data_IF_667862726798
#
_entry.id   IF_667862726798
#
_cell.length_a   1.000
_cell.length_b   1.000
_cell.length_c   1.000
_cell.angle_alpha   90.00
_cell.angle_beta   90.00
_cell.angle_gamma   90.00
#
_symmetry.space_group_name_H-M   'P 1'
#
loop_
_entity.id
_entity.type
_entity.pdbx_description
1 polymer ?
#
# COMPACT_ATOMS: atom_id res chain seq x y z
N UNK A 1 -19.63 18.16 89.01
CA UNK A 1 -21.09 18.63 88.16
C UNK A 1 -20.55 19.44 87.32
N UNK A 2 -20.83 18.97 86.22
CA UNK A 2 -21.49 19.41 84.84
C UNK A 2 -20.43 20.68 84.21
N UNK A 3 -20.39 21.01 82.68
CA UNK A 3 -20.74 20.39 81.68
C UNK A 3 -19.99 21.38 80.48
N UNK A 4 -19.23 20.52 79.64
CA UNK A 4 -20.02 20.32 77.88
C UNK A 4 -20.14 21.11 77.82
N UNK A 5 -19.63 21.93 76.38
CA UNK A 5 -20.36 22.66 75.06
C UNK A 5 -19.26 23.56 74.61
N UNK A 6 -18.33 23.57 73.86
CA UNK A 6 -17.30 23.93 73.03
C UNK A 6 -16.46 23.28 71.78
N UNK A 7 -16.48 22.21 71.71
CA UNK A 7 -15.80 21.19 70.98
C UNK A 7 -17.22 21.09 69.52
N UNK A 8 -18.38 21.81 68.96
CA UNK A 8 -18.80 21.21 68.05
C UNK A 8 -18.89 22.72 67.13
N UNK A 9 -18.16 23.63 66.65
CA UNK A 9 -18.30 24.50 65.58
C UNK A 9 -16.93 24.74 65.17
N UNK A 10 -16.08 23.39 65.02
CA UNK A 10 -14.90 23.43 64.27
C UNK A 10 -14.85 22.26 62.98
N UNK A 11 -15.73 21.59 62.79
CA UNK A 11 -15.62 20.46 62.11
C UNK A 11 -16.76 20.74 60.82
N UNK A 12 -17.20 21.77 60.81
CA UNK A 12 -18.69 21.97 59.51
C UNK A 12 -17.81 22.58 58.21
N UNK A 13 -16.75 23.32 58.33
CA UNK A 13 -16.62 24.04 57.55
C UNK A 13 -15.20 23.50 56.64
N UNK A 14 -15.39 21.95 56.40
CA UNK A 14 -14.59 21.38 55.31
C UNK A 14 -14.97 20.70 54.63
N UNK A 15 -16.50 20.60 54.49
CA UNK A 15 -17.33 19.90 53.01
C UNK A 15 -17.27 20.90 51.91
N UNK A 16 -16.41 21.63 51.34
CA UNK A 16 -17.10 22.60 50.47
C UNK A 16 -15.76 22.25 49.56
N UNK A 17 -15.34 21.28 49.21
CA UNK A 17 -14.55 21.14 48.23
C UNK A 17 -15.36 20.44 47.44
N UNK A 18 -15.34 21.76 46.64
CA UNK A 18 -16.18 21.56 45.83
C UNK A 18 -15.48 20.70 44.25
N UNK A 19 -16.20 19.90 43.68
CA UNK A 19 -15.60 18.89 42.33
C UNK A 19 -15.17 20.44 41.34
N UNK A 20 -13.89 20.58 41.41
CA UNK A 20 -13.67 21.57 40.05
C UNK A 20 -13.67 20.42 38.97
N UNK A 21 -14.50 21.37 38.27
CA UNK A 21 -14.43 20.84 36.71
C UNK A 21 -13.23 20.27 36.22
N UNK A 22 -12.59 19.11 35.81
CA UNK A 22 -11.48 18.57 34.99
C UNK A 22 -11.84 18.99 33.47
N UNK A 23 -10.91 19.73 33.50
CA UNK A 23 -10.77 20.80 32.07
C UNK A 23 -11.26 19.70 30.89
N UNK A 24 -12.18 19.41 30.46
CA UNK A 24 -12.50 18.99 28.90
C UNK A 24 -11.43 19.34 28.65
N UNK A 25 -10.12 18.54 28.33
CA UNK A 25 -9.27 18.61 27.10
C UNK A 25 -9.76 18.14 25.68
N UNK A 26 -10.34 19.33 25.37
CA UNK A 26 -10.23 19.69 23.93
C UNK A 26 -8.87 18.72 23.45
N UNK A 27 -9.24 17.56 22.45
CA UNK A 27 -8.29 16.77 22.27
C UNK A 27 -7.63 17.35 21.00
N UNK A 28 -6.63 18.03 20.65
CA UNK A 28 -6.32 19.40 19.49
C UNK A 28 -6.03 17.94 18.77
N UNK A 29 -6.67 18.27 17.16
CA UNK A 29 -6.68 17.38 16.38
C UNK A 29 -5.39 17.80 15.68
N UNK A 30 -4.54 16.62 15.82
CA UNK A 30 -3.10 16.40 14.94
C UNK A 30 -3.41 16.11 13.85
N UNK A 31 -3.30 17.33 12.62
CA UNK A 31 -3.75 17.13 11.36
C UNK A 31 -2.59 17.33 10.25
N UNK A 32 -1.43 17.59 11.32
CA UNK A 32 -0.27 18.19 10.48
C UNK A 32 0.65 17.27 10.07
N UNK A 33 1.26 17.51 9.31
CA UNK A 33 2.28 16.23 8.37
C UNK A 33 3.98 17.16 8.61
N UNK A 34 4.85 16.83 9.83
CA UNK A 34 5.46 17.83 9.82
C UNK A 34 7.05 16.77 9.54
N UNK A 35 6.91 15.53 9.19
CA UNK A 35 8.04 14.54 9.03
C UNK A 35 8.75 15.27 7.27
N UNK A 36 9.61 14.50 7.39
CA UNK A 36 10.30 15.22 5.97
C UNK A 36 9.64 13.98 4.61
N UNK A 37 9.10 14.67 3.87
CA UNK A 37 9.09 13.84 2.86
C UNK A 37 10.11 13.15 2.54
N UNK A 38 9.80 11.62 2.35
CA UNK A 38 10.62 10.56 1.67
C UNK A 38 11.11 10.85 -0.18
N UNK A 39 10.34 11.83 -0.68
CA UNK A 39 10.24 11.56 -2.03
C UNK A 39 9.52 13.01 -3.10
N UNK A 40 10.44 13.67 -3.76
CA UNK A 40 9.79 14.87 -4.04
C UNK A 40 9.16 14.99 -5.02
N UNK A 41 9.37 13.85 -5.78
CA UNK A 41 8.89 13.12 -7.60
C UNK A 41 8.12 12.03 -7.43
N UNK A 42 7.39 11.86 -8.15
CA UNK A 42 6.14 10.48 -8.18
C UNK A 42 6.94 9.50 -9.05
N UNK A 43 8.25 9.74 -9.63
CA UNK A 43 8.87 8.30 -10.13
C UNK A 43 9.48 7.84 -8.67
N UNK A 44 9.66 8.61 -7.08
CA UNK A 44 10.35 8.08 -6.68
C UNK A 44 9.45 7.09 -5.79
N UNK A 45 8.42 7.06 -5.81
CA UNK A 45 7.48 6.81 -4.83
C UNK A 45 7.96 5.04 -4.71
N UNK A 46 7.20 4.29 -3.97
CA UNK A 46 6.80 2.89 -3.60
C UNK A 46 5.59 2.49 -4.07
N UNK A 47 5.60 1.74 -5.35
CA UNK A 47 4.60 1.11 -6.11
C UNK A 47 4.34 -0.14 -5.14
N UNK A 48 2.75 -0.57 -5.04
CA UNK A 48 2.17 -1.80 -4.55
C UNK A 48 1.35 -2.40 -5.93
N UNK A 49 2.06 -3.27 -6.40
CA UNK A 49 0.75 -3.70 -7.44
C UNK A 49 0.14 -4.10 -7.57
N UNK A 50 -1.35 -3.75 -8.29
CA UNK A 50 -2.36 -4.09 -7.71
C UNK A 50 -2.85 -5.88 -7.90
N UNK A 51 -2.99 -6.28 -7.03
CA UNK A 51 -2.89 -7.94 -7.18
C UNK A 51 -3.95 -8.79 -6.66
N UNK A 52 -4.64 -9.65 -6.81
CA UNK A 52 -6.32 -10.27 -6.05
C UNK A 52 -7.13 -9.82 -6.40
N UNK A 53 -8.31 -9.80 -5.91
CA UNK A 53 -9.55 -9.33 -6.12
C UNK A 53 -10.04 -7.98 -4.91
N UNK A 54 -9.40 -8.14 -4.04
CA UNK A 54 -9.17 -7.18 -3.10
C UNK A 54 -8.12 -7.03 -2.26
N UNK A 55 -7.85 -5.39 -2.18
CA UNK A 55 -6.32 -5.05 -0.73
C UNK A 55 -6.88 -4.40 0.16
N UNK A 56 -6.89 -4.90 1.31
CA UNK A 56 -7.10 -3.83 2.18
C UNK A 56 -5.53 -3.10 3.00
N UNK A 57 -5.37 -1.88 3.20
CA UNK A 57 -4.25 -1.34 3.53
C UNK A 57 -4.53 -0.16 4.43
N UNK A 58 -3.53 0.20 4.88
CA UNK A 58 -3.71 1.61 6.20
C UNK A 58 -2.71 2.39 5.46
N UNK A 59 -3.05 3.73 6.21
CA UNK A 59 -2.62 4.84 5.45
C UNK A 59 -1.83 5.25 7.10
N UNK A 60 -1.14 5.23 7.59
CA UNK A 60 -0.50 5.31 9.05
C UNK A 60 0.82 5.83 9.22
N UNK A 61 1.60 5.86 10.36
CA UNK A 61 2.88 6.29 10.66
C UNK A 61 4.26 5.43 9.73
N UNK A 62 3.78 4.20 9.38
CA UNK A 62 4.79 3.79 8.85
C UNK A 62 4.48 3.98 6.81
N UNK A 63 3.57 4.73 7.07
CA UNK A 63 3.50 5.16 5.25
C UNK A 63 3.93 5.99 4.79
N UNK A 64 4.52 5.94 3.34
CA UNK A 64 5.92 6.92 2.66
C UNK A 64 5.04 8.56 3.11
N UNK A 65 5.62 9.45 3.09
CA UNK A 65 5.22 10.88 3.04
C UNK A 65 5.95 11.69 1.83
N UNK A 66 4.77 12.35 0.92
CA UNK A 66 5.00 12.28 -0.62
C UNK A 66 4.69 14.64 0.08
N UNK A 67 5.56 14.91 -0.89
CA UNK A 67 5.19 16.52 -1.44
C UNK A 67 4.30 16.51 -2.22
N UNK A 68 2.95 17.25 -2.14
CA UNK A 68 2.11 16.89 -3.36
C UNK A 68 1.90 18.81 -3.12
N UNK A 69 0.52 19.07 -4.13
CA UNK A 69 0.69 20.64 -4.41
C UNK A 69 -0.12 21.62 -3.14
N UNK A 70 -0.99 20.79 -2.62
CA UNK A 70 -1.59 20.91 -0.93
C UNK A 70 -0.66 20.85 0.24
N UNK A 71 0.77 20.21 -0.30
CA UNK A 71 1.56 20.27 0.79
C UNK A 71 1.64 18.50 0.84
N UNK A 72 2.40 18.33 2.36
CA UNK A 72 2.77 16.95 2.54
C UNK A 72 1.94 16.19 3.21
N UNK A 73 1.89 14.79 2.49
CA UNK A 73 0.51 13.87 2.79
C UNK A 73 1.21 12.41 3.05
N UNK A 74 0.68 11.46 4.12
CA UNK A 74 1.30 10.40 4.07
C UNK A 74 0.24 9.69 2.86
N UNK A 75 0.97 9.20 2.25
CA UNK A 75 -0.19 8.01 1.06
C UNK A 75 0.76 6.63 0.33
N UNK A 76 -0.25 5.94 -0.08
CA UNK A 76 -0.08 4.71 -0.85
C UNK A 76 0.04 4.60 -2.53
N UNK A 77 1.12 4.17 -2.70
CA UNK A 77 1.21 4.30 -4.26
C UNK A 77 0.44 2.88 -4.72
N UNK A 78 0.27 3.09 -5.86
CA UNK A 78 -0.10 1.81 -6.68
C UNK A 78 0.00 1.44 -8.01
N UNK A 79 0.43 0.47 -8.54
CA UNK A 79 0.55 0.03 -9.85
C UNK A 79 -0.43 -0.83 -10.68
N UNK A 80 -0.68 -0.61 -11.48
CA UNK A 80 -1.43 -1.26 -12.84
C UNK A 80 -0.50 -2.61 -12.64
N UNK A 81 -1.24 -4.11 -13.07
CA UNK A 81 0.12 -5.02 -13.34
C UNK A 81 -0.24 -5.13 -15.22
N UNK A 82 1.08 -5.46 -15.36
CA UNK A 82 1.32 -5.23 -17.31
C UNK A 82 0.28 -6.48 -17.92
N UNK A 83 -0.09 -7.05 -17.58
CA UNK A 83 -1.01 -8.05 -17.82
C UNK A 83 -2.98 -7.80 -17.81
N UNK A 84 -2.99 -6.62 -17.11
CA UNK A 84 -4.37 -6.15 -17.51
C UNK A 84 -4.05 -4.78 -17.98
N UNK A 85 -5.19 -4.72 -19.17
CA UNK A 85 -5.59 -3.90 -19.51
C UNK A 85 -5.82 -2.81 -19.37
N UNK A 86 -7.23 -2.55 -18.57
CA UNK A 86 -8.17 -1.54 -17.97
C UNK A 86 -8.82 -2.66 -16.55
N UNK A 87 -8.63 -2.14 -15.74
CA UNK A 87 -8.89 -2.69 -14.04
C UNK A 87 -10.21 -1.17 -13.62
N UNK A 88 -11.17 -1.76 -13.27
CA UNK A 88 -11.90 -1.55 -12.44
C UNK A 88 -11.54 -1.30 -10.92
N UNK A 89 -11.26 -0.15 -10.17
CA UNK A 89 -11.27 -0.04 -8.72
C UNK A 89 -12.54 0.53 -8.06
N UNK A 90 -12.77 -0.07 -7.16
CA UNK A 90 -13.53 0.05 -6.02
C UNK A 90 -12.68 0.62 -4.64
N UNK A 91 -12.39 2.20 -4.19
CA UNK A 91 -12.32 2.23 -3.19
C UNK A 91 -12.76 3.12 -2.16
N UNK A 92 -12.69 1.99 -1.47
CA UNK A 92 -13.11 2.87 0.09
C UNK A 92 -12.62 3.19 0.79
N UNK A 93 -12.99 3.94 1.67
CA UNK A 93 -12.42 4.44 3.07
C UNK A 93 -12.84 4.58 4.45
N UNK A 94 -12.64 3.54 5.34
CA UNK A 94 -13.61 3.13 6.09
C UNK A 94 -13.61 4.27 7.11
N UNK A 95 -14.88 4.05 7.77
CA UNK A 95 -15.22 5.39 8.89
C UNK A 95 -15.44 4.67 10.30
N UNK A 96 -14.55 5.41 11.52
CA UNK A 96 -14.53 4.58 13.09
C UNK A 96 -14.78 5.89 13.74
N UNK A 97 -14.75 5.28 14.88
CA UNK A 97 -15.39 6.33 15.64
C UNK A 97 -14.17 7.17 16.34
N UNK A 98 -13.12 6.87 16.01
CA UNK A 98 -11.84 7.24 16.08
C UNK A 98 -11.50 8.33 15.10
N UNK A 99 -12.26 8.32 13.96
CA UNK A 99 -11.86 9.26 12.63
C UNK A 99 -12.08 8.35 11.36
N UNK A 100 -12.28 9.09 10.30
CA UNK A 100 -12.00 8.75 8.50
C UNK A 100 -10.78 9.50 8.35
N UNK A 101 -10.16 9.03 6.94
CA UNK A 101 -9.23 9.59 6.04
C UNK A 101 -10.11 9.96 4.90
N UNK A 102 -10.51 10.97 4.41
CA UNK A 102 -11.10 12.12 3.82
C UNK A 102 -10.23 11.50 2.07
N UNK A 103 -10.08 11.14 1.24
CA UNK A 103 -9.57 10.48 0.41
C UNK A 103 -9.47 11.78 -0.54
N UNK A 104 -8.16 11.75 -1.50
CA UNK A 104 -7.82 12.77 -2.95
C UNK A 104 -6.65 10.98 -3.68
N UNK A 105 -7.63 11.02 -5.02
CA UNK A 105 -6.51 10.13 -5.27
C UNK A 105 -6.37 10.62 -7.17
N UNK A 106 -4.86 10.43 -7.08
CA UNK A 106 -4.18 10.86 -8.66
C UNK A 106 -4.23 9.44 -9.15
N UNK A 107 -4.74 9.84 -9.95
CA UNK A 107 -4.19 8.85 -11.28
C UNK A 107 -2.84 9.05 -12.45
N UNK A 108 -1.95 8.70 -12.79
CA UNK A 108 -0.59 9.08 -13.41
C UNK A 108 -0.92 8.53 -14.78
N UNK A 109 0.27 9.08 -15.30
CA UNK A 109 0.17 8.09 -16.84
C UNK A 109 2.00 7.62 -16.81
N UNK A 110 2.48 6.87 -17.73
CA UNK A 110 3.67 6.31 -17.72
C UNK A 110 4.68 6.81 -17.38
N UNK A 111 4.52 8.16 -17.44
CA UNK A 111 5.49 9.00 -17.10
C UNK A 111 5.16 10.12 -16.08
N UNK A 112 4.82 9.17 -14.92
CA UNK A 112 4.36 9.86 -13.38
C UNK A 112 3.85 11.36 -13.64
N UNK A 113 3.28 11.83 -14.70
CA UNK A 113 2.11 13.00 -14.63
C UNK A 113 0.97 13.03 -14.22
N UNK A 114 0.49 13.76 -13.20
CA UNK A 114 -1.19 13.68 -13.18
C UNK A 114 -2.12 13.61 -14.44
N UNK A 115 -2.73 12.95 -14.80
CA UNK A 115 -3.53 12.53 -16.15
C UNK A 115 -5.25 13.30 -15.04
N UNK A 116 -5.76 12.66 -13.75
CA UNK A 116 -6.50 12.49 -13.88
C UNK A 116 -6.46 12.45 -11.61
N UNK A 117 -7.67 13.23 -11.50
CA UNK A 117 -7.77 13.74 -10.12
C UNK A 117 -8.81 13.28 -9.79
N UNK A 118 -8.98 12.54 -8.98
CA UNK A 118 -10.96 12.38 -8.19
C UNK A 118 -10.77 13.02 -6.27
N UNK A 119 -11.39 13.93 -6.39
CA UNK A 119 -11.41 14.96 -5.22
C UNK A 119 -12.26 13.94 -4.32
N UNK A 120 -12.48 14.68 -3.09
CA UNK A 120 -13.40 14.18 -1.80
C UNK A 120 -15.23 14.28 -2.28
N UNK A 121 -15.60 15.23 -2.99
CA UNK A 121 -16.35 15.53 -3.27
C UNK A 121 -17.48 14.71 -4.65
N UNK A 122 -16.25 13.93 -5.55
CA UNK A 122 -16.65 12.73 -6.26
C UNK A 122 -16.68 11.52 -5.05
N UNK A 123 -16.64 11.73 -3.91
CA UNK A 123 -17.08 10.06 -3.21
C UNK A 123 -18.28 10.40 -2.65
N UNK A 124 -18.91 9.10 -2.77
CA UNK A 124 -20.61 9.03 -2.62
C UNK A 124 -20.08 8.69 -0.99
N UNK A 125 -20.99 9.01 0.06
CA UNK A 125 -21.11 8.17 1.12
C UNK A 125 -21.83 7.34 1.59
N UNK A 126 -21.52 5.84 1.75
CA UNK A 126 -22.49 4.89 2.04
C UNK A 126 -22.26 4.72 3.43
N UNK A 127 -23.27 4.38 3.92
CA UNK A 127 -24.14 4.30 5.44
C UNK A 127 -24.33 2.55 5.49
N UNK A 128 -23.60 2.54 6.58
CA UNK A 128 -23.16 1.27 7.28
C UNK A 128 -24.50 0.39 7.37
N UNK A 129 -23.98 -0.62 6.65
CA UNK A 129 -25.08 -1.94 6.78
C UNK A 129 -24.71 -3.25 7.96
N UNK A 130 -25.55 -4.53 7.70
CA UNK A 130 -25.35 -5.61 8.28
C UNK A 130 -24.00 -6.03 8.21
N UNK A 131 -23.03 -5.71 7.17
CA UNK A 131 -21.65 -6.43 7.04
C UNK A 131 -20.69 -5.53 6.86
N UNK A 132 -20.84 -4.05 6.86
CA UNK A 132 -19.54 -3.10 6.34
C UNK A 132 -19.91 -2.14 7.25
N UNK A 133 -18.95 -1.14 7.60
CA UNK A 133 -19.22 0.36 8.03
C UNK A 133 -19.61 1.06 7.45
N UNK A 134 -19.73 2.34 7.61
CA UNK A 134 -19.92 3.48 6.57
C UNK A 134 -18.52 3.63 6.13
N UNK A 135 -18.51 4.63 4.93
CA UNK A 135 -17.82 4.50 3.77
C UNK A 135 -17.52 5.79 2.91
N UNK A 136 -16.61 6.31 2.62
CA UNK A 136 -16.52 7.28 1.30
C UNK A 136 -15.80 6.04 0.33
N UNK A 137 -16.77 6.10 -0.52
CA UNK A 137 -16.95 4.89 -2.28
C UNK A 137 -16.80 5.80 -3.11
N UNK A 138 -15.32 5.47 -3.67
CA UNK A 138 -15.13 5.46 -5.44
C UNK A 138 -15.28 4.27 -6.29
N UNK A 139 -16.14 4.33 -7.32
CA UNK A 139 -15.68 3.46 -7.93
C UNK A 139 -15.09 4.19 -9.37
N UNK A 140 -13.96 3.76 -10.11
CA UNK A 140 -13.27 4.57 -11.11
C UNK A 140 -12.65 3.37 -12.40
N UNK A 141 -11.88 3.98 -13.17
CA UNK A 141 -11.35 2.70 -14.09
C UNK A 141 -9.76 3.57 -14.48
N UNK A 142 -9.16 1.95 -14.07
CA UNK A 142 -7.74 2.66 -14.87
C UNK A 142 -7.16 1.63 -15.87
N UNK A 143 -6.38 2.47 -16.68
CA UNK A 143 -6.00 2.25 -18.29
C UNK A 143 -4.53 1.87 -18.07
N UNK A 144 -3.96 0.83 -18.67
CA UNK A 144 -2.31 0.54 -19.06
C UNK A 144 -1.72 1.34 -19.56
N UNK A 145 -2.12 2.37 -20.37
CA UNK A 145 -1.69 3.19 -21.56
C UNK A 145 -1.71 4.13 -21.14
N UNK A 146 -2.89 4.69 -20.31
CA UNK A 146 -3.15 6.41 -19.74
C UNK A 146 -2.74 6.96 -18.58
N UNK A 147 -3.25 5.50 -17.80
CA UNK A 147 -3.23 6.00 -16.15
C UNK A 147 -2.87 4.33 -15.51
N UNK A 148 -1.45 4.03 -15.22
CA UNK A 148 -1.20 2.64 -14.70
C UNK A 148 -0.94 2.73 -13.05
N UNK A 149 -0.72 4.23 -13.22
CA UNK A 149 -0.57 4.75 -11.35
C UNK A 149 -1.57 5.31 -10.64
N UNK A 150 -1.60 4.88 -9.31
CA UNK A 150 -2.70 5.28 -8.90
C UNK A 150 -1.98 5.92 -7.15
N UNK A 151 -2.10 7.03 -6.68
CA UNK A 151 -2.04 7.21 -5.29
C UNK A 151 -3.12 8.03 -4.86
N UNK A 152 -3.14 7.65 -3.73
CA UNK A 152 -3.82 7.95 -2.43
C UNK A 152 -3.27 8.44 -1.67
N UNK A 153 -4.19 9.59 -1.05
CA UNK A 153 -3.24 10.45 0.04
C UNK A 153 -4.25 11.36 0.65
N UNK A 154 -4.26 12.38 1.70
CA UNK A 154 -4.91 13.34 2.01
C UNK A 154 -5.04 14.33 2.17
N UNK A 155 -5.18 15.41 1.79
CA UNK A 155 -4.48 16.76 1.99
C UNK A 155 -4.89 17.97 3.15
N UNK A 156 -4.16 18.75 3.46
CA UNK A 156 -4.15 19.66 4.54
C UNK A 156 -5.78 19.68 4.75
N UNK A 157 -6.32 20.73 4.11
CA UNK A 157 -7.73 21.08 4.12
C UNK A 157 -9.38 19.69 4.02
N UNK A 158 -8.55 18.51 3.73
CA UNK A 158 -9.60 17.01 4.07
C UNK A 158 -9.34 17.04 5.42
N UNK A 159 -8.11 17.03 6.02
CA UNK A 159 -8.13 15.86 7.37
C UNK A 159 -8.21 17.58 8.34
N UNK A 160 -8.97 18.62 8.40
CA UNK A 160 -8.95 19.58 9.07
C UNK A 160 -10.58 19.46 8.95
N UNK A 161 -11.12 19.11 8.25
CA UNK A 161 -12.87 18.54 7.83
C UNK A 161 -13.27 17.69 8.74
N UNK A 162 -14.23 17.27 8.68
CA UNK A 162 -15.54 16.54 9.00
C UNK A 162 -16.35 16.03 8.30
N UNK A 163 -17.02 14.80 8.69
CA UNK A 163 -18.84 14.43 8.09
C UNK A 163 -19.29 14.11 9.12
N UNK A 164 -20.34 14.40 9.04
CA UNK A 164 -21.83 14.06 9.61
C UNK A 164 -22.28 12.89 9.07
N UNK A 165 -22.81 11.79 9.39
CA UNK A 165 -23.24 10.69 9.23
C UNK A 165 -24.87 10.75 9.41
N UNK A 166 -25.82 10.27 8.99
CA UNK A 166 -27.37 10.52 9.89
C UNK A 166 -27.57 9.09 10.74
N UNK A 167 -27.77 9.39 11.93
CA UNK A 167 -28.33 8.31 12.82
C UNK A 167 -29.08 7.10 11.94
N UNK A 168 -28.55 6.22 12.79
CA UNK A 168 -29.14 4.83 11.93
C UNK A 168 -31.05 4.89 12.68
N UNK A 169 -31.09 5.69 13.48
CA UNK A 169 -32.39 5.54 14.19
C UNK A 169 -33.40 6.47 12.96
N UNK A 170 -32.58 7.32 12.25
CA UNK A 170 -33.65 7.87 11.67
C UNK A 170 -33.58 7.57 10.47
N UNK A 171 -32.39 6.93 9.94
CA UNK A 171 -32.50 6.26 8.50
C UNK A 171 -33.79 5.01 8.30
N UNK A 172 -33.70 4.09 10.05
CA UNK A 172 -34.92 2.99 9.84
C UNK A 172 -36.10 3.68 10.13
N UNK A 173 -36.38 4.64 10.50
CA UNK A 173 -37.55 5.55 10.81
C UNK A 173 -37.86 6.51 9.19
N UNK A 174 -37.60 6.97 8.71
CA UNK A 174 -37.77 7.36 7.34
C UNK A 174 -38.11 6.14 6.11
N UNK A 175 -37.05 4.85 6.22
CA UNK A 175 -37.27 3.64 5.46
C UNK A 175 -38.97 2.77 5.85
N UNK A 176 -39.36 3.00 6.89
CA UNK A 176 -40.49 2.60 7.49
C UNK A 176 -41.41 3.40 7.95
N UNK A 177 -41.49 4.55 6.89
CA UNK A 177 -42.31 5.89 6.77
C UNK A 177 -42.89 6.22 8.44
N UNK A 178 -42.12 6.08 9.81
CA UNK A 178 -42.47 6.49 11.01
C UNK A 178 -41.60 7.82 11.20
N UNK A 179 -42.52 8.33 11.99
CA UNK A 179 -42.11 9.76 12.41
C UNK A 179 -40.44 9.89 12.83
N UNK A 180 -39.80 10.73 12.27
CA UNK A 180 -38.64 10.76 12.72
C UNK A 180 -38.15 11.25 14.27
N UNK A 181 -37.47 10.21 14.96
CA UNK A 181 -36.80 10.20 16.31
C UNK A 181 -35.83 11.41 16.45
N UNK A 182 -36.42 12.24 17.31
CA UNK A 182 -35.44 13.56 17.40
C UNK A 182 -33.76 12.54 18.36
N UNK A 183 -32.73 12.51 17.61
CA UNK A 183 -31.67 12.26 17.93
C UNK A 183 -30.48 13.16 16.83
N UNK A 184 -29.12 13.43 17.93
CA UNK A 184 -28.26 13.84 16.82
C UNK A 184 -27.40 12.81 16.32
N UNK A 185 -26.96 13.38 15.06
CA UNK A 185 -26.34 13.07 14.04
C UNK A 185 -24.83 12.78 14.37
N UNK A 186 -24.16 11.62 14.30
CA UNK A 186 -22.69 11.53 14.58
C UNK A 186 -21.76 12.61 13.72
N UNK A 187 -21.04 12.71 14.09
CA UNK A 187 -20.20 13.92 13.24
C UNK A 187 -18.81 13.02 13.75
N UNK A 188 -18.06 12.77 12.67
CA UNK A 188 -16.59 11.95 12.30
C UNK A 188 -15.98 13.20 12.18
N UNK A 189 -14.90 13.15 12.74
CA UNK A 189 -13.56 13.69 12.16
C UNK A 189 -12.92 13.23 10.90
N UNK A 190 -12.27 13.93 10.13
CA UNK A 190 -11.35 13.39 9.41
C UNK A 190 -9.76 13.20 10.18
N UNK A 191 -9.00 12.53 9.76
CA UNK A 191 -7.97 12.10 10.14
C UNK A 191 -6.53 11.85 9.40
N UNK A 192 -5.65 12.21 9.81
CA UNK A 192 -4.03 12.25 8.96
C UNK A 192 -4.14 10.29 8.33
N UNK A 193 -4.59 9.45 9.27
CA UNK A 193 -4.52 8.08 9.10
C UNK A 193 -5.88 7.91 8.93
N UNK A 194 -5.62 6.32 8.35
CA UNK A 194 -7.18 5.61 8.24
C UNK A 194 -6.56 4.01 7.57
N UNK A 195 -8.18 3.42 7.52
CA UNK A 195 -8.15 2.24 6.94
C UNK A 195 -8.59 2.30 5.42
N UNK A 196 -8.36 1.79 4.93
CA UNK A 196 -8.87 1.79 3.18
C UNK A 196 -8.96 0.34 2.88
N UNK A 197 -9.75 0.16 1.80
CA UNK A 197 -9.78 -1.15 0.88
C UNK A 197 -10.06 -0.65 -1.16
N UNK A 198 -9.53 -1.59 -1.22
CA UNK A 198 -9.63 -1.02 -3.37
C UNK A 198 -10.07 -2.90 -3.55
N UNK A 199 -11.21 -2.69 -4.01
CA UNK A 199 -11.76 -4.24 -4.54
C UNK A 199 -10.97 -3.76 -6.11
N UNK A 200 -10.88 -5.09 -6.46
CA UNK A 200 -10.33 -5.02 -7.99
C UNK A 200 -10.36 -5.78 -8.59
N UNK A 201 -11.46 -5.16 -10.00
CA UNK A 201 -12.54 -6.13 -11.45
C UNK A 201 -11.29 -5.67 -12.43
N UNK A 202 -10.23 -6.47 -13.04
CA UNK A 202 -10.35 -6.56 -14.21
C UNK A 202 -11.43 -6.69 -15.92
N UNK A 203 -11.46 -5.47 -16.04
CA UNK A 203 -12.15 -5.54 -17.13
C UNK A 203 -11.73 -6.48 -18.61
N UNK A 204 -10.35 -5.88 -19.01
CA UNK A 204 -9.62 -6.42 -20.05
C UNK A 204 -9.02 -7.26 -19.49
N UNK A 205 -7.83 -8.66 -19.59
CA UNK A 205 -6.89 -9.37 -19.35
C UNK A 205 -6.57 -9.31 -20.60
N UNK A 206 -4.85 -9.04 -20.93
CA UNK A 206 -3.99 -9.68 -21.58
C UNK A 206 -3.57 -11.02 -21.77
N UNK A 207 -3.05 -11.39 -22.57
CA UNK A 207 -2.12 -12.72 -22.65
C UNK A 207 -1.12 -12.34 -22.53
N UNK A 208 0.04 -12.02 -21.24
CA UNK A 208 1.24 -11.96 -20.84
C UNK A 208 2.02 -12.96 -21.79
N UNK A 209 2.91 -12.39 -22.69
CA UNK A 209 4.30 -13.29 -23.08
C UNK A 209 5.20 -12.90 -22.36
N UNK A 210 5.69 -13.66 -21.10
CA UNK A 210 7.11 -13.23 -19.99
C UNK A 210 7.75 -12.72 -20.78
N UNK A 211 8.45 -11.92 -21.85
CA UNK A 211 9.54 -11.68 -22.58
C UNK A 211 9.60 -10.00 -23.27
N UNK A 212 9.60 -9.28 -22.33
CA UNK A 212 10.09 -7.82 -22.29
C UNK A 212 11.32 -7.19 -21.51
N UNK A 213 12.59 -7.47 -21.26
CA UNK A 213 13.76 -6.99 -21.50
C UNK A 213 13.44 -6.47 -22.81
N UNK A 214 12.82 -5.13 -22.25
CA UNK A 214 13.19 -3.84 -23.39
C UNK A 214 14.98 -3.45 -22.70
N UNK A 215 15.93 -3.70 -23.34
CA UNK A 215 16.54 -3.17 -23.42
C UNK A 215 16.77 -2.11 -23.70
N UNK A 216 17.67 -0.97 -22.37
CA UNK A 216 17.34 0.70 -22.68
C UNK A 216 18.61 0.84 -24.51
N UNK A 217 17.13 1.69 -25.11
CA UNK A 217 18.20 2.62 -26.02
C UNK A 217 19.26 3.39 -26.00
N UNK A 218 20.17 3.73 -25.30
CA UNK A 218 21.42 4.15 -25.55
C UNK A 218 21.32 5.31 -26.66
N UNK A 219 21.09 6.20 -26.62
CA UNK A 219 21.21 7.08 -27.62
C UNK A 219 22.31 7.76 -27.98
N UNK A 220 23.51 7.81 -28.93
CA UNK A 220 24.64 8.08 -28.45
C UNK A 220 24.16 8.48 -30.73
N UNK A 221 25.08 10.40 -30.19
CA UNK A 221 25.10 11.26 -31.33
C UNK A 221 25.58 10.96 -32.24
N UNK A 222 25.31 11.33 -33.51
CA UNK A 222 26.35 10.92 -34.76
C UNK A 222 27.39 11.71 -34.73
N UNK A 223 28.56 11.59 -35.23
CA UNK A 223 29.60 12.46 -36.16
C UNK A 223 30.33 11.19 -36.80
N UNK A 224 30.86 12.03 -38.43
CA UNK A 224 31.15 10.22 -38.89
C UNK A 224 32.77 10.62 -38.88
N UNK A 225 33.48 9.71 -39.28
CA UNK A 225 35.18 9.72 -39.77
C UNK A 225 35.65 8.25 -40.25
N UNK A 226 35.49 8.20 -40.93
CA UNK A 226 36.34 6.59 -42.16
C UNK A 226 36.67 5.80 -41.57
N UNK A 227 36.86 4.90 -42.93
CA UNK A 227 36.52 3.53 -43.20
C UNK A 227 38.40 2.97 -42.89
N UNK A 228 38.33 1.43 -42.03
CA UNK A 228 39.16 0.82 -42.99
C UNK A 228 38.48 -0.88 -42.38
N UNK A 229 39.06 -1.45 -43.25
CA UNK A 229 38.96 -2.77 -43.57
C UNK A 229 39.13 -3.66 -42.48
N UNK A 230 38.79 -4.99 -42.89
CA UNK A 230 38.92 -6.83 -42.11
C UNK A 230 39.01 -7.16 -40.84
N UNK A 231 37.52 -8.24 -40.62
CA UNK A 231 37.92 -9.15 -40.35
C UNK A 231 36.55 -10.35 -39.96
N UNK A 232 36.10 -10.78 -40.94
CA UNK A 232 35.04 -12.12 -40.64
C UNK A 232 35.46 -13.13 -39.67
N UNK A 233 35.34 -14.04 -38.96
CA UNK A 233 34.49 -14.99 -39.03
C UNK A 233 33.06 -15.00 -37.83
N UNK A 234 32.16 -15.58 -38.22
CA UNK A 234 31.01 -16.28 -37.44
C UNK A 234 30.66 -16.37 -35.85
N UNK A 235 29.53 -16.65 -35.62
CA UNK A 235 28.71 -17.04 -34.81
C UNK A 235 29.41 -17.41 -33.37
N UNK A 236 28.87 -17.02 -31.87
CA UNK A 236 28.62 -17.48 -31.08
C UNK A 236 27.04 -16.93 -29.80
N UNK A 237 26.05 -17.94 -30.02
CA UNK A 237 25.74 -17.88 -28.22
C UNK A 237 26.61 -18.03 -27.11
N UNK A 238 26.28 -17.40 -26.14
CA UNK A 238 26.92 -17.47 -24.90
C UNK A 238 25.90 -18.06 -24.22
N UNK A 239 25.27 -19.07 -24.03
CA UNK A 239 26.45 -19.94 -23.23
C UNK A 239 26.32 -19.63 -21.62
N UNK A 240 25.89 -19.51 -20.82
CA UNK A 240 25.95 -19.35 -19.38
C UNK A 240 26.61 -20.68 -18.99
N UNK A 241 28.08 -20.13 -19.01
CA UNK A 241 28.99 -21.63 -18.31
C UNK A 241 29.11 -21.42 -17.31
N UNK A 242 28.50 -21.78 -16.10
CA UNK A 242 29.29 -21.68 -14.80
C UNK A 242 30.62 -21.49 -14.44
N UNK A 243 31.47 -20.77 -13.95
CA UNK A 243 32.91 -21.06 -13.75
C UNK A 243 33.45 -22.31 -13.11
N UNK A 244 34.52 -22.73 -13.46
CA UNK A 244 34.79 -23.81 -12.77
C UNK A 244 35.54 -23.94 -11.33
N UNK A 245 35.87 -23.09 -10.72
CA UNK A 245 35.13 -22.63 -9.40
C UNK A 245 34.00 -23.07 -8.73
N UNK A 246 32.90 -22.47 -9.40
CA UNK A 246 31.73 -22.07 -8.93
C UNK A 246 31.10 -23.62 -9.16
N UNK A 247 31.18 -24.38 -10.22
CA UNK A 247 31.18 -25.95 -10.66
C UNK A 247 31.47 -27.01 -9.47
N UNK A 248 32.86 -26.94 -9.20
CA UNK A 248 33.54 -27.66 -8.16
C UNK A 248 33.10 -27.24 -6.81
N UNK A 249 32.15 -26.29 -6.17
CA UNK A 249 31.65 -25.68 -5.12
C UNK A 249 30.41 -26.96 -5.17
N UNK A 250 29.52 -26.65 -6.25
CA UNK A 250 28.33 -27.47 -6.21
C UNK A 250 28.46 -28.62 -6.39
N UNK A 251 29.21 -29.01 -6.85
CA UNK A 251 29.79 -30.90 -6.80
C UNK A 251 29.96 -31.25 -5.38
N UNK A 252 31.16 -30.38 -4.50
CA UNK A 252 31.66 -30.81 -3.27
C UNK A 252 30.18 -30.90 -2.65
N UNK A 253 29.03 -29.96 -2.42
CA UNK A 253 27.77 -30.21 -1.78
C UNK A 253 27.07 -31.23 -2.09
N UNK A 254 27.00 -31.59 -3.40
CA UNK A 254 25.91 -32.45 -4.09
C UNK A 254 26.41 -33.37 -3.33
N UNK A 255 27.75 -33.95 -3.40
CA UNK A 255 28.71 -34.52 -2.39
C UNK A 255 28.27 -35.07 -0.92
N UNK A 256 28.38 -34.31 -0.47
CA UNK A 256 28.84 -34.14 1.02
C UNK A 256 27.07 -34.42 1.40
N UNK A 257 25.90 -34.02 0.67
CA UNK A 257 24.88 -34.08 1.07
C UNK A 257 24.37 -35.73 0.61
N UNK A 258 24.43 -36.43 -0.64
CA UNK A 258 24.66 -37.47 -0.73
C UNK A 258 25.33 -38.54 -0.04
N UNK A 259 26.39 -38.04 0.56
CA UNK A 259 26.73 -38.99 1.94
C UNK A 259 26.53 -39.24 3.00
N UNK A 260 26.12 -38.21 3.21
CA UNK A 260 25.14 -37.71 4.56
C UNK A 260 23.27 -38.31 4.42
N UNK A 261 22.87 -38.78 3.30
CA UNK A 261 21.79 -39.43 3.33
C UNK A 261 20.85 -38.42 3.46
N UNK A 262 21.41 -37.05 2.75
CA UNK A 262 20.25 -36.10 2.97
C UNK A 262 19.63 -35.75 1.12
N UNK A 263 18.77 -36.51 0.63
CA UNK A 263 18.44 -36.70 -1.00
C UNK A 263 17.66 -35.79 -1.20
N UNK A 264 16.37 -34.71 -0.60
CA UNK A 264 16.00 -34.19 -1.06
C UNK A 264 17.21 -32.59 -0.91
N UNK A 265 17.70 -31.84 -0.39
CA UNK A 265 18.68 -31.85 -0.29
C UNK A 265 19.98 -31.81 -1.70
N UNK A 266 20.23 -32.67 -1.59
CA UNK A 266 21.54 -33.17 -2.76
C UNK A 266 20.34 -32.67 -4.12
N UNK A 267 19.06 -33.09 -4.52
CA UNK A 267 18.38 -32.63 -5.83
C UNK A 267 18.47 -31.11 -5.76
N UNK A 268 18.18 -30.73 -4.85
CA UNK A 268 17.49 -29.32 -4.64
C UNK A 268 18.94 -28.41 -4.66
N UNK A 269 19.94 -28.84 -4.69
CA UNK A 269 21.72 -28.84 -4.95
C UNK A 269 22.00 -28.45 -6.48
N UNK A 270 21.64 -29.90 -7.09
CA UNK A 270 21.51 -30.22 -8.08
C UNK A 270 20.46 -29.41 -9.67
N UNK A 271 19.22 -28.66 -9.02
CA UNK A 271 18.85 -27.94 -9.89
C UNK A 271 19.01 -26.16 -10.08
N UNK A 272 19.76 -26.56 -8.27
CA UNK A 272 20.44 -24.78 -8.64
C UNK A 272 21.55 -24.63 -9.43
N UNK A 273 22.36 -25.54 -9.56
CA UNK A 273 23.41 -26.00 -10.22
C UNK A 273 23.22 -25.75 -12.25
N UNK A 274 22.14 -26.66 -12.21
CA UNK A 274 21.99 -26.22 -13.73
C UNK A 274 21.23 -25.64 -14.10
N UNK A 275 20.33 -24.34 -13.40
CA UNK A 275 20.13 -23.65 -13.02
C UNK A 275 20.81 -22.07 -13.70
N UNK A 276 21.87 -22.45 -12.65
CA UNK A 276 23.00 -21.35 -12.95
C UNK A 276 24.59 -21.45 -13.65
N UNK A 277 24.04 -22.95 -14.58
CA UNK A 277 24.81 -23.02 -15.95
C UNK A 277 25.65 -24.21 -15.82
N UNK A 278 25.81 -24.90 -14.87
CA UNK A 278 26.20 -26.34 -14.71
C UNK A 278 26.20 -27.62 -15.50
N UNK A 279 27.30 -28.02 -16.28
CA UNK A 279 27.13 -29.11 -17.00
C UNK A 279 27.23 -30.44 -16.13
N UNK A 280 28.22 -30.39 -15.27
CA UNK A 280 28.39 -31.89 -14.99
C UNK A 280 27.36 -32.16 -13.44
N UNK A 281 26.76 -31.47 -12.22
CA UNK A 281 26.21 -31.52 -11.21
C UNK A 281 24.90 -32.57 -11.42
N UNK A 282 24.39 -32.90 -12.43
CA UNK A 282 23.42 -34.07 -12.83
C UNK A 282 24.84 -35.19 -12.60
N UNK A 283 25.51 -35.73 -13.73
CA UNK A 283 25.96 -36.45 -13.99
C UNK A 283 27.02 -37.10 -12.60
N UNK A 284 27.24 -35.94 -11.75
CA UNK A 284 27.80 -36.14 -10.73
C UNK A 284 26.90 -36.64 -9.41
N UNK A 285 25.76 -36.04 -9.31
CA UNK A 285 24.84 -36.68 -9.06
C UNK A 285 24.37 -38.30 -8.96
N UNK A 286 23.90 -38.23 -10.39
CA UNK A 286 23.53 -39.77 -11.06
C UNK A 286 24.89 -40.76 -10.51
N UNK A 287 26.14 -40.72 -10.41
CA UNK A 287 26.81 -41.17 -10.32
C UNK A 287 27.26 -41.81 -9.18
N UNK A 288 26.90 -40.77 -8.33
CA UNK A 288 27.12 -40.97 -6.07
C UNK A 288 25.33 -41.52 -6.18
N UNK A 289 24.73 -41.65 -6.59
CA UNK A 289 23.07 -42.77 -6.29
C UNK A 289 23.96 -44.28 -7.09
N UNK A 290 24.13 -44.17 -7.35
CA UNK A 290 24.51 -45.57 -8.48
C UNK A 290 26.16 -46.87 -7.79
N UNK A 291 26.25 -45.98 -6.47
CA UNK A 291 27.07 -46.86 -6.00
C UNK A 291 26.65 -47.01 -4.56
#
# INVERSE_FOLDING_TARGET
>A
MKVIKTTLAALLAASLMGCAAAPTQEMVKDVTVTAAACCSTYSEFSWIPMQGDSVDFAIDEYSQIGNFAEGKSYFTGFVLPKNVERMRVDLKSWMRSTGVLAPKVLLLNPQFQPVKTIELDDFDVRLSDMFSLSNYHKRFEMDQETTPYMVVYSPLEYREGSIQIPHPERVRAEDLGLARPIVTDPVIQHQKFGSLEIDLKPINLRSYRANEVTAATAVVATTPVAAVSTATPAVKTSNITMLPETEAFYNGQIKAAVEKNEMHKALQLVEEAKRAGSSSAETTFVELIKK
#
